data_IF_889709513867
#
_entry.id   IF_889709513867
#
_cell.length_a   1.000
_cell.length_b   1.000
_cell.length_c   1.000
_cell.angle_alpha   90.00
_cell.angle_beta   90.00
_cell.angle_gamma   90.00
#
_symmetry.space_group_name_H-M   'P 1'
#
loop_
_entity.id
_entity.type
_entity.pdbx_description
1 polymer ?
#
# COMPACT_ATOMS: atom_id res chain seq x y z
N UNK A 1 -4.76 -8.45 24.34
CA UNK A 1 -4.56 -7.97 23.46
C UNK A 1 -4.39 -8.20 22.48
N UNK A 2 -4.73 -8.47 21.05
CA UNK A 2 -4.00 -9.39 20.13
C UNK A 2 -3.14 -8.64 19.23
N UNK A 3 -2.35 -9.05 18.31
CA UNK A 3 -1.33 -8.65 17.72
C UNK A 3 -2.45 -8.07 16.57
N UNK A 4 -1.93 -7.09 15.75
CA UNK A 4 -2.58 -6.42 14.81
C UNK A 4 -2.03 -6.92 13.40
N UNK A 5 -0.61 -6.84 13.96
CA UNK A 5 0.00 -7.30 12.55
C UNK A 5 0.88 -8.70 12.69
N UNK A 6 0.42 -9.49 12.23
CA UNK A 6 0.98 -10.41 11.78
C UNK A 6 1.54 -10.64 10.82
N UNK A 7 1.87 -10.09 9.80
CA UNK A 7 3.32 -10.11 9.21
C UNK A 7 4.41 -8.83 8.98
N UNK A 8 5.45 -9.19 9.00
CA UNK A 8 6.57 -7.92 8.74
C UNK A 8 6.47 -7.09 7.84
N UNK A 9 6.75 -5.74 7.95
CA UNK A 9 5.95 -4.75 7.19
C UNK A 9 7.91 -4.47 6.04
N UNK A 10 7.54 -3.70 5.31
CA UNK A 10 9.53 -3.77 4.34
C UNK A 10 8.89 -2.33 3.77
N UNK A 11 10.17 -1.31 3.72
CA UNK A 11 10.18 -0.12 3.50
C UNK A 11 10.64 -0.43 1.89
N UNK A 12 9.36 0.13 0.81
CA UNK A 12 9.88 0.00 -0.57
C UNK A 12 8.78 0.56 -0.93
N UNK A 13 9.58 1.35 -2.39
CA UNK A 13 8.50 2.70 -3.18
C UNK A 13 8.21 1.78 -4.06
N UNK A 14 6.74 1.86 -4.11
CA UNK A 14 6.26 1.69 -6.04
C UNK A 14 5.24 2.07 -5.77
N UNK A 15 4.84 2.58 -7.75
CA UNK A 15 3.80 3.56 -7.29
C UNK A 15 2.49 2.27 -7.97
N UNK A 16 1.70 3.15 -7.28
CA UNK A 16 0.16 2.13 -7.26
C UNK A 16 -0.53 3.29 -7.87
N UNK A 17 -1.48 3.22 -8.94
CA UNK A 17 -3.01 3.76 -9.18
C UNK A 17 -3.49 3.17 -8.75
N UNK A 18 -4.43 4.07 -8.34
CA UNK A 18 -5.73 3.54 -7.94
C UNK A 18 -6.92 4.46 -7.99
N UNK A 19 -7.69 4.40 -7.75
CA UNK A 19 -9.27 5.03 -8.13
C UNK A 19 -9.88 5.84 -6.73
N UNK A 20 -9.77 7.08 -6.51
CA UNK A 20 -10.87 7.36 -5.47
C UNK A 20 -11.82 8.93 -6.01
N UNK A 21 -13.11 8.81 -5.69
CA UNK A 21 -13.94 10.36 -5.65
C UNK A 21 -13.61 10.57 -7.56
N UNK A 22 -13.97 8.71 -8.26
CA UNK A 22 -14.29 8.76 -9.55
C UNK A 22 -12.77 9.47 -10.86
N UNK A 23 -11.90 9.83 -9.60
CA UNK A 23 -10.63 10.37 -10.19
C UNK A 23 -9.17 9.10 -10.45
N UNK A 24 -8.49 8.83 -10.85
CA UNK A 24 -7.65 7.68 -11.20
C UNK A 24 -6.17 8.54 -10.13
N UNK A 25 -5.71 8.21 -9.21
CA UNK A 25 -4.53 8.42 -8.28
C UNK A 25 -3.52 7.84 -8.65
N UNK A 26 -2.15 8.35 -8.77
CA UNK A 26 -1.14 7.61 -8.47
C UNK A 26 -0.15 7.82 -6.90
N UNK A 27 -0.33 6.86 -5.87
CA UNK A 27 0.51 6.93 -5.08
C UNK A 27 1.76 6.24 -4.92
N UNK A 28 2.10 5.81 -3.84
CA UNK A 28 3.59 5.53 -3.60
C UNK A 28 3.60 4.77 -2.39
N UNK A 29 4.13 3.55 -2.29
CA UNK A 29 4.17 2.52 -1.25
C UNK A 29 4.83 3.55 -0.10
N UNK A 30 4.36 3.09 0.84
CA UNK A 30 5.57 3.24 2.30
C UNK A 30 6.11 2.22 2.59
N UNK A 31 5.23 1.33 2.69
CA UNK A 31 5.82 -0.29 3.24
C UNK A 31 4.88 -1.07 2.94
N UNK A 32 5.21 -2.25 2.56
CA UNK A 32 4.85 -3.50 2.11
C UNK A 32 4.60 -4.56 3.12
N UNK A 33 3.65 -5.60 3.09
CA UNK A 33 3.66 -7.13 3.83
C UNK A 33 2.89 -8.00 3.23
N UNK A 34 2.94 -9.42 3.46
CA UNK A 34 2.08 -9.95 3.12
C UNK A 34 0.36 -10.13 3.11
N UNK A 35 0.43 -9.09 4.18
CA UNK A 35 -1.38 -8.77 4.29
C UNK A 35 -1.64 -7.69 4.09
N UNK A 36 -0.60 -7.01 3.46
CA UNK A 36 -1.13 -5.60 2.80
C UNK A 36 0.11 -4.90 2.64
N UNK A 37 -0.25 -3.55 2.34
CA UNK A 37 0.37 -1.96 2.16
C UNK A 37 -0.12 -0.85 2.33
N UNK A 38 0.87 0.04 2.56
CA UNK A 38 0.46 1.71 3.33
C UNK A 38 0.61 2.17 2.04
N UNK A 39 0.01 3.16 1.48
CA UNK A 39 0.02 3.99 0.39
C UNK A 39 -0.17 5.27 0.60
N UNK A 40 1.52 6.19 0.21
CA UNK A 40 1.35 7.35 0.34
C UNK A 40 0.46 8.21 -0.94
N UNK A 41 -0.29 8.67 -0.82
CA UNK A 41 -1.09 9.40 -1.39
C UNK A 41 -1.94 11.01 -0.58
N UNK A 42 -2.17 11.87 -1.20
CA UNK A 42 -2.72 13.55 -0.36
C UNK A 42 -4.32 13.17 -0.56
N UNK A 43 -4.67 12.14 -1.64
CA UNK A 43 -6.29 12.10 -1.94
C UNK A 43 -6.14 10.31 -1.46
N UNK A 44 -7.17 10.34 -0.79
CA UNK A 44 -7.52 8.78 -0.25
C UNK A 44 -9.21 8.56 -0.57
N UNK A 45 -9.17 7.22 -1.32
CA UNK A 45 -10.30 6.51 -0.94
C UNK A 45 -10.85 6.39 0.52
N UNK A 46 -12.01 6.13 0.26
CA UNK A 46 -13.00 6.04 1.96
C UNK A 46 -12.60 4.47 2.33
N UNK A 47 -12.60 4.87 3.53
CA UNK A 47 -12.12 3.34 4.45
C UNK A 47 -13.68 2.48 4.60
N UNK A 48 -13.14 1.08 4.13
CA UNK A 48 -14.00 0.18 4.32
C UNK A 48 -14.49 0.19 2.65
N UNK A 49 -14.26 0.87 1.90
CA UNK A 49 -14.01 0.78 0.05
C UNK A 49 -12.91 -0.65 -0.43
N UNK A 50 -14.06 -1.66 -1.22
CA UNK A 50 -13.19 -2.03 -1.79
C UNK A 50 -12.28 -1.45 -3.23
N UNK A 51 -11.11 -1.73 -3.21
CA UNK A 51 -10.03 -1.35 -4.31
C UNK A 51 -9.40 -2.16 -5.26
N UNK A 52 -9.44 -1.89 -6.62
CA UNK A 52 -8.80 -2.47 -7.87
C UNK A 52 -7.84 -1.45 -7.61
N UNK A 53 -6.48 -1.70 -7.63
CA UNK A 53 -4.68 -1.36 -7.75
C UNK A 53 -3.74 -1.70 -9.00
N UNK A 54 -2.91 -0.93 -9.45
CA UNK A 54 -1.94 -1.51 -10.12
C UNK A 54 -0.82 -1.03 -9.59
N UNK A 55 -0.26 -2.12 -9.35
CA UNK A 55 1.73 -1.45 -8.56
C UNK A 55 2.19 -1.85 -10.37
N UNK A 56 3.00 -0.51 -10.35
CA UNK A 56 3.97 -0.38 -11.47
C UNK A 56 5.01 -0.39 -11.01
N UNK A 57 5.72 -1.21 -11.54
CA UNK A 57 7.55 -1.18 -11.53
C UNK A 57 8.37 -0.91 -12.44
N UNK A 58 9.45 -0.52 -11.58
CA UNK A 58 10.37 0.25 -13.03
C UNK A 58 10.44 -0.35 -13.63
N UNK A 59 10.83 -1.35 -14.14
CA UNK A 59 10.83 -2.44 -15.01
C UNK A 59 9.66 -2.35 -16.44
N UNK A 60 8.95 -1.91 -15.86
CA UNK A 60 7.72 -2.04 -17.10
C UNK A 60 6.79 -3.00 -16.49
N UNK A 61 6.95 -3.97 -15.20
CA UNK A 61 6.25 -4.90 -15.26
C UNK A 61 4.58 -3.99 -14.67
N UNK A 62 3.98 -4.90 -14.28
CA UNK A 62 2.52 -4.37 -13.75
C UNK A 62 1.86 -5.63 -12.74
N UNK A 63 1.45 -5.06 -11.76
CA UNK A 63 1.00 -6.13 -10.56
C UNK A 63 -0.31 -5.54 -10.37
N UNK A 64 -1.58 -6.08 -10.46
CA UNK A 64 -3.11 -5.91 -10.65
C UNK A 64 -3.25 -6.35 -8.85
N UNK A 65 -3.82 -5.51 -8.23
CA UNK A 65 -4.10 -6.04 -6.78
C UNK A 65 -5.69 -5.82 -6.68
N UNK A 66 -6.31 -6.39 -5.38
CA UNK A 66 -7.29 -6.16 -5.14
C UNK A 66 -7.48 -6.09 -3.31
N UNK A 67 -7.71 -5.22 -2.84
CA UNK A 67 -8.07 -5.63 -1.42
C UNK A 67 -9.12 -4.15 -0.91
N UNK A 68 -9.01 -4.15 -0.02
CA UNK A 68 -9.73 -3.19 0.72
C UNK A 68 -9.06 -2.18 1.90
N UNK A 69 -9.62 -0.75 1.93
CA UNK A 69 -8.88 0.40 2.50
C UNK A 69 -9.48 0.11 3.94
N UNK A 70 -8.38 0.07 4.49
CA UNK A 70 -8.57 -0.52 6.12
C UNK A 70 -8.53 0.79 7.05
N UNK A 71 -7.81 1.93 6.55
CA UNK A 71 -7.90 2.71 7.71
C UNK A 71 -7.25 3.78 6.63
N UNK A 72 -7.38 4.99 6.78
CA UNK A 72 -6.71 6.18 6.34
C UNK A 72 -6.07 7.56 7.30
N UNK A 73 -5.19 7.87 7.22
CA UNK A 73 -4.22 8.45 8.17
C UNK A 73 -3.69 9.79 7.18
N UNK A 74 -3.66 10.97 7.69
CA UNK A 74 -3.49 12.21 7.51
C UNK A 74 -2.44 12.94 8.69
N UNK A 75 -0.73 12.89 8.07
CA UNK A 75 -0.41 13.28 9.14
C UNK A 75 -0.04 15.10 9.86
N UNK A 76 0.01 15.12 10.91
CA UNK A 76 -0.29 16.39 11.18
C UNK A 76 1.15 17.52 10.56
N UNK A 77 0.59 18.75 10.49
CA UNK A 77 1.46 19.56 9.49
C UNK A 77 2.92 19.58 10.13
N UNK A 78 2.90 19.37 11.44
CA UNK A 78 4.44 19.16 12.01
C UNK A 78 5.15 18.46 11.84
N UNK A 79 4.41 16.85 11.13
CA UNK A 79 5.35 16.09 11.62
C UNK A 79 5.27 15.12 9.83
N UNK A 80 4.89 16.03 8.82
CA UNK A 80 4.78 15.61 7.57
C UNK A 80 6.15 15.07 6.95
N UNK A 81 7.05 15.26 7.26
CA UNK A 81 8.58 14.54 7.34
C UNK A 81 9.04 13.67 7.98
N UNK A 82 8.26 13.27 8.91
CA UNK A 82 8.25 12.14 9.54
C UNK A 82 7.09 10.56 9.49
N UNK A 83 5.98 11.25 9.09
CA UNK A 83 4.98 10.07 9.10
C UNK A 83 4.48 10.61 7.30
N UNK A 84 4.29 9.57 6.97
CA UNK A 84 3.37 9.29 5.56
C UNK A 84 2.00 9.85 5.97
N UNK A 85 1.08 10.45 4.87
CA UNK A 85 -0.12 10.63 5.32
C UNK A 85 -0.54 9.90 3.84
N UNK A 86 -1.41 9.03 4.09
CA UNK A 86 -2.15 8.04 2.79
C UNK A 86 -2.99 6.83 3.49
N UNK A 87 -3.23 5.70 3.04
CA UNK A 87 -3.96 4.69 3.57
C UNK A 87 -3.58 3.08 3.81
N UNK A 88 -4.00 2.58 4.63
CA UNK A 88 -3.72 1.19 4.83
C UNK A 88 -4.81 0.13 4.08
N UNK A 89 -4.49 -1.15 3.19
CA UNK A 89 -4.76 -1.96 2.14
C UNK A 89 -4.49 -3.01 2.47
N UNK A 90 -6.09 -3.75 3.23
CA UNK A 90 -5.33 -5.13 3.14
C UNK A 90 -5.59 -5.64 2.13
N UNK A 91 -4.78 -6.41 1.40
CA UNK A 91 -4.60 -7.25 0.25
C UNK A 91 -5.32 -8.26 0.38
N UNK A 92 -5.95 -8.95 -1.20
CA UNK A 92 -6.55 -10.00 -1.29
C UNK A 92 -5.31 -11.51 -1.43
N UNK A 93 -5.69 -12.48 -0.80
CA UNK A 93 -4.69 -13.42 -1.64
C UNK A 93 -4.52 -13.11 -3.01
N UNK A 94 -3.33 -13.34 -3.31
CA UNK A 94 -2.45 -13.09 -4.15
C UNK A 94 -1.08 -13.78 -4.42
N UNK A 95 -0.92 -14.78 -5.46
CA UNK A 95 -0.02 -15.10 -5.23
C UNK A 95 1.26 -14.43 -5.83
N UNK A 96 0.88 -13.43 -7.06
CA UNK A 96 2.20 -13.03 -7.46
C UNK A 96 2.40 -11.78 -6.67
N UNK A 97 1.69 -11.27 -5.83
CA UNK A 97 1.50 -10.21 -4.73
C UNK A 97 3.12 -11.05 -3.56
N UNK A 98 2.42 -12.50 -2.80
CA UNK A 98 3.24 -12.77 -1.94
C UNK A 98 4.58 -13.24 -2.29
N UNK A 99 4.95 -12.96 -3.87
CA UNK A 99 6.41 -13.60 -4.35
C UNK A 99 6.88 -12.38 -4.58
N UNK A 100 6.34 -10.89 -4.71
CA UNK A 100 7.08 -9.68 -4.47
C UNK A 100 6.94 -9.79 -3.03
N UNK A 101 6.40 -9.68 -1.83
CA UNK A 101 6.71 -9.40 -0.64
C UNK A 101 7.82 -10.10 -0.64
N UNK A 102 7.90 -11.51 -0.71
CA UNK A 102 8.97 -12.30 -0.45
C UNK A 102 9.91 -12.04 -0.64
N UNK A 103 10.06 -11.27 -2.24
CA UNK A 103 11.16 -10.85 -3.17
C UNK A 103 12.14 -9.64 -2.11
N UNK A 104 11.09 -9.02 -1.77
CA UNK A 104 11.45 -7.59 -0.79
C UNK A 104 12.09 -8.26 0.08
N UNK A 105 11.33 -8.78 1.27
CA UNK A 105 12.11 -9.68 2.26
C UNK A 105 13.29 -10.33 2.47
N UNK A 106 13.91 -10.55 1.26
CA UNK A 106 15.02 -11.09 0.67
C UNK A 106 16.28 -10.26 0.98
N UNK A 107 15.77 -8.88 0.16
CA UNK A 107 16.90 -8.10 0.01
C UNK A 107 16.98 -7.02 1.05
N UNK A 108 15.77 -7.56 2.27
CA UNK A 108 15.42 -6.32 3.38
C UNK A 108 16.91 -6.79 4.25
N UNK A 109 17.76 -5.63 4.74
CA UNK A 109 18.56 -6.16 6.04
C UNK A 109 17.95 -6.68 7.07
#
# INVERSE_FOLDING_TARGET
MTERRAFPRYRTEVLVDFAASQSRITGITYDVSLGGMFVRTARMPEEGKSLLATMRFADGRQLLIQGKVVRTFKAPALLRDQLPTGFGMAVSTNESYARFVNWIALKSP
#
